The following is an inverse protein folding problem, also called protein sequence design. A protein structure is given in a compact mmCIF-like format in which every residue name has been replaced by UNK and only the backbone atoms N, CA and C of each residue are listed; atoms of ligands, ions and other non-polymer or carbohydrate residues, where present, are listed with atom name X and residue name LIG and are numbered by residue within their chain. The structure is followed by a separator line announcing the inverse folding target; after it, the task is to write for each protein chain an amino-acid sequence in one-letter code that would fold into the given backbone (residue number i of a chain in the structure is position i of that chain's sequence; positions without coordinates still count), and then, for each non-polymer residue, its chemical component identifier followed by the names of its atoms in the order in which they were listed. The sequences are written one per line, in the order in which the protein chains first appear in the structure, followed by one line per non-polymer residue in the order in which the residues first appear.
data_IF_900966188748
#
_entry.id   IF_900966188748
#
_cell.length_a   1.000
_cell.length_b   1.000
_cell.length_c   1.000
_cell.angle_alpha   90.00
_cell.angle_beta   90.00
_cell.angle_gamma   90.00
#
_symmetry.space_group_name_H-M   'P 1'
#
loop_
_entity.id
_entity.type
_entity.pdbx_description
1 polymer ?
#
# COMPACT_ATOMS: atom_id res chain seq x y z
N UNK A 1 -54.98 -63.92 -21.54
CA UNK A 1 -54.05 -64.45 -21.99
C UNK A 1 -53.37 -63.10 -22.74
N UNK A 2 -51.93 -62.77 -22.57
CA UNK A 2 -51.16 -61.64 -24.07
C UNK A 2 -51.45 -60.85 -24.20
N UNK A 3 -51.06 -59.67 -24.37
CA UNK A 3 -49.63 -59.25 -24.02
C UNK A 3 -49.83 -57.71 -24.41
N UNK A 4 -48.59 -57.15 -23.13
CA UNK A 4 -48.49 -55.58 -23.16
C UNK A 4 -48.08 -54.85 -23.90
N UNK A 5 -48.51 -53.44 -24.83
CA UNK A 5 -48.36 -52.31 -25.24
C UNK A 5 -47.62 -51.63 -24.66
N UNK A 6 -46.13 -50.95 -25.47
CA UNK A 6 -45.93 -49.21 -25.32
C UNK A 6 -44.19 -49.55 -25.67
N UNK A 7 -43.74 -49.55 -27.47
CA UNK A 7 -43.69 -48.02 -27.58
C UNK A 7 -41.79 -47.11 -27.65
N UNK A 8 -41.23 -47.18 -28.65
CA UNK A 8 -40.22 -46.68 -28.85
C UNK A 8 -39.61 -45.93 -27.24
N UNK A 9 -38.13 -46.64 -27.53
CA UNK A 9 -37.10 -45.38 -27.23
C UNK A 9 -35.80 -45.61 -27.86
N UNK A 10 -35.82 -44.67 -28.78
CA UNK A 10 -34.21 -44.44 -29.86
C UNK A 10 -32.78 -44.36 -28.41
N UNK A 11 -32.05 -45.13 -28.13
CA UNK A 11 -31.03 -44.56 -27.08
C UNK A 11 -30.01 -44.45 -28.51
N UNK A 12 -29.83 -43.36 -28.54
CA UNK A 12 -28.41 -42.83 -28.92
C UNK A 12 -26.95 -43.33 -28.10
N UNK A 13 -26.50 -43.93 -28.56
CA UNK A 13 -25.10 -44.71 -28.12
C UNK A 13 -23.85 -43.07 -28.37
N UNK A 14 -23.91 -42.56 -28.06
CA UNK A 14 -23.02 -41.46 -27.31
C UNK A 14 -21.90 -41.80 -27.34
N UNK A 15 -20.72 -42.33 -28.01
CA UNK A 15 -19.19 -42.43 -27.06
C UNK A 15 -18.79 -41.87 -26.75
N UNK A 16 -18.30 -42.31 -25.64
CA UNK A 16 -17.33 -41.62 -24.60
C UNK A 16 -16.08 -41.53 -25.42
N UNK A 17 -16.15 -40.55 -25.54
CA UNK A 17 -14.65 -40.21 -25.44
C UNK A 17 -13.96 -39.83 -23.92
N UNK A 18 -13.27 -40.90 -23.61
CA UNK A 18 -12.45 -40.15 -22.46
C UNK A 18 -11.10 -40.34 -23.09
N UNK A 19 -10.71 -38.68 -22.93
CA UNK A 19 -9.52 -38.05 -23.27
C UNK A 19 -9.06 -37.78 -21.57
N UNK A 20 -8.40 -38.63 -21.13
CA UNK A 20 -7.87 -38.33 -19.78
C UNK A 20 -7.46 -36.65 -19.81
N UNK A 21 -7.93 -36.15 -18.61
CA UNK A 21 -7.34 -34.88 -18.65
C UNK A 21 -5.50 -35.23 -18.45
N UNK A 22 -5.13 -34.24 -18.74
CA UNK A 22 -3.70 -34.25 -18.53
C UNK A 22 -3.66 -34.00 -17.08
N UNK A 23 -3.67 -34.14 -16.00
CA UNK A 23 -3.41 -33.58 -14.11
C UNK A 23 -2.06 -32.38 -15.17
N UNK A 24 -2.23 -31.41 -14.82
CA UNK A 24 -1.24 -30.67 -14.68
C UNK A 24 -0.91 -30.43 -13.71
N UNK A 25 0.36 -30.57 -13.78
CA UNK A 25 0.55 -30.28 -12.10
C UNK A 25 1.04 -28.82 -11.82
N UNK A 26 0.37 -28.26 -10.84
CA UNK A 26 0.32 -27.26 -10.45
C UNK A 26 1.18 -26.46 -9.80
N UNK A 27 2.61 -26.46 -10.74
CA UNK A 27 3.59 -26.04 -10.48
C UNK A 27 3.30 -25.29 -8.77
N UNK A 28 3.48 -25.13 -8.01
CA UNK A 28 3.34 -24.33 -6.43
C UNK A 28 3.58 -22.94 -6.94
N UNK A 29 2.95 -22.33 -7.06
CA UNK A 29 3.18 -21.11 -7.06
C UNK A 29 4.05 -20.40 -5.97
N UNK A 30 4.94 -20.55 -5.43
CA UNK A 30 5.86 -20.56 -4.31
C UNK A 30 7.01 -19.43 -5.10
N UNK A 31 6.90 -18.84 -6.12
CA UNK A 31 7.53 -17.57 -6.77
C UNK A 31 7.13 -16.52 -5.77
N UNK A 32 7.30 -16.85 -4.26
CA UNK A 32 8.68 -15.94 -4.33
C UNK A 32 8.61 -14.16 -5.10
N UNK A 33 7.68 -13.63 -4.82
CA UNK A 33 7.55 -12.57 -4.76
C UNK A 33 8.70 -11.69 -3.89
N UNK A 34 9.84 -12.18 -3.73
CA UNK A 34 10.93 -11.14 -3.43
C UNK A 34 10.31 -9.65 -3.31
N UNK A 35 9.87 -9.12 -2.29
CA UNK A 35 9.76 -7.90 -2.45
C UNK A 35 10.73 -7.08 -2.91
N UNK A 36 10.05 -6.40 -4.14
CA UNK A 36 11.42 -5.74 -5.05
C UNK A 36 12.08 -4.37 -3.81
N UNK A 37 13.60 -5.14 -3.97
CA UNK A 37 14.26 -4.13 -3.19
C UNK A 37 14.58 -2.77 -4.22
N UNK A 38 14.03 -1.65 -3.53
CA UNK A 38 14.57 -0.33 -4.41
C UNK A 38 16.09 -0.07 -3.90
N UNK A 39 16.40 0.74 -5.09
CA UNK A 39 18.32 0.78 -5.19
C UNK A 39 18.14 1.70 -3.95
N UNK A 40 19.20 1.61 -3.01
CA UNK A 40 19.45 2.62 -1.71
C UNK A 40 19.74 3.95 -2.50
N UNK A 41 19.97 4.26 -3.39
CA UNK A 41 20.11 5.70 -4.17
C UNK A 41 19.08 6.46 -4.64
N UNK A 42 17.82 5.48 -5.24
CA UNK A 42 16.82 5.66 -5.39
C UNK A 42 15.44 6.38 -4.21
N UNK A 43 16.44 6.24 -2.91
CA UNK A 43 15.80 6.43 -1.64
C UNK A 43 15.53 7.64 -1.15
N UNK A 44 14.87 8.31 -0.52
CA UNK A 44 14.79 10.11 -0.02
C UNK A 44 15.64 9.41 1.66
N UNK A 45 15.24 8.10 2.19
CA UNK A 45 15.61 7.60 3.44
C UNK A 45 16.60 8.48 3.89
N UNK A 46 18.21 8.00 3.02
CA UNK A 46 19.11 8.89 3.61
C UNK A 46 19.06 10.23 3.82
N UNK A 47 18.52 11.40 3.48
CA UNK A 47 18.03 12.41 3.02
C UNK A 47 17.38 12.62 4.65
N UNK A 48 16.07 12.13 4.75
CA UNK A 48 15.09 12.59 5.75
C UNK A 48 15.67 12.11 7.52
N UNK A 49 16.74 10.72 7.17
CA UNK A 49 16.80 10.73 7.96
C UNK A 49 17.17 11.52 9.67
N UNK A 50 16.88 11.40 10.12
CA UNK A 50 16.98 12.03 11.52
C UNK A 50 16.00 13.66 11.87
N UNK A 51 15.58 13.63 10.89
CA UNK A 51 14.38 15.04 10.74
C UNK A 51 13.21 15.00 11.23
N UNK A 52 12.55 16.32 12.11
CA UNK A 52 11.21 16.55 12.16
C UNK A 52 10.92 17.10 11.75
N UNK A 53 9.43 16.99 11.39
CA UNK A 53 8.64 17.95 10.20
C UNK A 53 6.95 18.25 11.42
N UNK A 54 6.36 19.35 11.58
CA UNK A 54 5.38 19.59 11.89
C UNK A 54 4.17 19.69 11.02
N UNK A 55 2.97 19.01 12.16
CA UNK A 55 1.92 19.22 11.73
C UNK A 55 0.55 19.26 12.77
N UNK A 56 -0.47 19.79 12.11
CA UNK A 56 -1.89 19.87 13.00
C UNK A 56 -3.15 19.19 12.19
N UNK A 57 -3.20 17.92 12.85
CA UNK A 57 -3.93 16.65 12.76
C UNK A 57 -5.39 17.41 12.36
N UNK A 58 -5.96 18.35 13.09
CA UNK A 58 -6.90 18.82 13.10
C UNK A 58 -7.59 19.61 11.85
N UNK A 59 -6.32 20.59 11.49
CA UNK A 59 -6.29 21.56 10.11
C UNK A 59 -6.24 21.11 9.07
N UNK A 60 -5.52 19.56 8.96
CA UNK A 60 -4.91 18.82 8.32
C UNK A 60 -6.36 18.17 7.18
N UNK A 61 -6.49 17.86 5.95
CA UNK A 61 -7.59 17.26 5.38
C UNK A 61 -7.72 16.04 5.02
N UNK A 62 -8.17 15.60 5.22
CA UNK A 62 -8.57 12.81 5.64
C UNK A 62 -7.85 13.11 4.17
N UNK A 63 -7.98 13.72 3.45
CA UNK A 63 -6.95 12.99 1.79
C UNK A 63 -5.35 13.54 1.96
N UNK A 64 -4.95 14.62 2.45
CA UNK A 64 -3.71 15.46 2.24
C UNK A 64 -3.15 15.85 3.60
N UNK A 65 -1.85 15.48 3.70
CA UNK A 65 -1.44 16.04 5.12
C UNK A 65 -0.20 16.89 4.45
N UNK A 66 0.29 18.12 5.06
CA UNK A 66 1.13 19.24 4.90
C UNK A 66 2.20 19.15 6.40
N UNK A 67 3.10 18.97 6.03
CA UNK A 67 4.12 19.32 7.19
C UNK A 67 5.31 20.07 6.74
N UNK A 68 5.51 20.71 8.05
CA UNK A 68 6.85 21.60 7.52
C UNK A 68 7.62 21.88 8.69
N UNK A 69 8.74 22.62 9.03
CA UNK A 69 9.21 22.76 10.09
C UNK A 69 9.18 24.22 11.44
N UNK A 70 7.41 24.69 11.29
CA UNK A 70 7.06 24.68 12.23
C UNK A 70 6.75 24.10 13.76
N UNK A 71 7.77 24.49 14.24
CA UNK A 71 7.46 23.57 15.77
C UNK A 71 6.62 24.22 16.92
N UNK A 72 5.86 24.76 16.32
CA UNK A 72 4.48 25.68 17.28
C UNK A 72 3.11 24.75 16.84
N UNK A 73 3.16 23.71 15.97
CA UNK A 73 2.30 22.72 15.53
C UNK A 73 2.39 21.49 16.36
N UNK A 74 1.42 21.08 17.09
CA UNK A 74 0.98 19.89 18.52
C UNK A 74 1.95 18.51 17.74
N UNK A 75 1.54 18.47 16.31
CA UNK A 75 1.71 16.87 15.97
C UNK A 75 3.40 16.82 15.46
N UNK A 76 3.83 15.62 15.14
CA UNK A 76 5.25 15.25 15.06
C UNK A 76 5.36 14.23 14.11
N UNK A 77 5.71 14.42 13.21
CA UNK A 77 6.21 13.22 12.10
C UNK A 77 8.14 13.63 12.17
N UNK A 78 8.77 12.35 12.72
CA UNK A 78 9.99 11.94 13.14
C UNK A 78 10.40 10.74 12.36
N UNK A 79 11.89 11.35 11.66
CA UNK A 79 12.38 10.14 10.62
C UNK A 79 13.30 9.71 11.68
N UNK A 80 13.17 8.64 12.22
CA UNK A 80 14.08 8.69 13.44
C UNK A 80 15.88 7.93 13.14
N UNK A 81 15.59 7.35 11.75
CA UNK A 81 16.67 6.46 11.75
C UNK A 81 16.19 6.36 9.62
N UNK A 82 17.53 6.02 9.17
CA UNK A 82 17.06 5.69 7.81
C UNK A 82 16.26 4.61 7.44
N UNK A 83 15.61 3.81 8.42
CA UNK A 83 14.19 3.04 8.29
C UNK A 83 12.92 2.92 9.16
N UNK A 84 13.21 3.86 10.36
CA UNK A 84 11.88 3.83 10.92
C UNK A 84 11.70 5.41 11.60
N UNK A 85 10.17 5.41 11.23
CA UNK A 85 9.83 6.55 11.60
C UNK A 85 8.61 6.66 13.00
N UNK A 86 8.49 7.57 13.47
CA UNK A 86 7.55 8.05 14.37
C UNK A 86 7.12 9.26 14.38
N UNK A 87 5.33 8.71 14.76
CA UNK A 87 4.59 10.10 14.68
C UNK A 87 4.08 10.32 16.15
N UNK A 88 4.25 11.40 16.57
CA UNK A 88 3.19 11.71 17.62
C UNK A 88 2.47 13.31 17.82
N UNK A 89 1.62 12.27 18.27
CA UNK A 89 0.16 13.00 18.28
C UNK A 89 -0.39 13.34 19.61
N UNK A 90 -0.46 14.98 19.85
CA UNK A 90 -0.48 15.70 20.99
C UNK A 90 -1.38 16.74 20.61
N UNK A 91 -2.70 16.21 20.50
CA UNK A 91 -3.96 16.81 20.68
C UNK A 91 -4.88 16.48 22.15
N UNK A 92 -5.50 17.55 22.42
CA UNK A 92 -6.40 18.07 23.41
C UNK A 92 -6.45 16.92 24.37
N UNK A 93 -7.69 15.63 23.14
CA UNK A 93 -8.33 14.88 23.61
C UNK A 93 -7.77 13.30 22.95
N UNK A 94 -6.19 13.43 22.84
CA UNK A 94 -5.64 12.08 21.53
C UNK A 94 -4.41 12.85 21.57
N UNK A 95 -4.20 11.89 22.43
CA UNK A 95 -2.23 11.42 23.26
C UNK A 95 -1.93 10.06 22.30
N UNK A 96 -1.26 9.93 21.27
CA UNK A 96 -0.90 8.54 20.90
C UNK A 96 0.20 9.25 19.93
N UNK A 97 1.03 7.21 19.58
CA UNK A 97 2.36 7.54 19.11
C UNK A 97 2.06 6.24 18.19
N UNK A 98 2.23 6.64 16.97
CA UNK A 98 2.43 5.81 15.64
C UNK A 98 3.74 5.38 15.31
N UNK A 99 4.24 3.92 15.07
CA UNK A 99 5.42 4.04 14.47
C UNK A 99 5.73 3.00 13.68
N UNK A 100 6.97 2.94 12.94
CA UNK A 100 6.74 2.05 11.78
C UNK A 100 8.06 1.68 11.12
N UNK A 101 8.08 1.60 9.70
CA UNK A 101 9.17 1.95 8.75
C UNK A 101 8.89 2.49 7.89
N UNK A 102 9.68 3.00 7.05
CA UNK A 102 9.49 3.70 5.95
C UNK A 102 10.56 3.34 4.67
N UNK A 103 9.89 3.39 3.38
CA UNK A 103 10.68 3.70 2.19
C UNK A 103 10.12 4.47 1.34
N UNK A 104 11.36 5.62 0.84
CA UNK A 104 10.51 6.56 0.19
C UNK A 104 11.21 7.05 -1.24
N UNK A 105 10.80 6.73 -2.28
CA UNK A 105 11.25 7.13 -3.21
C UNK A 105 11.74 8.21 -4.01
N UNK A 106 12.80 8.39 -4.76
CA UNK A 106 13.14 9.64 -5.50
C UNK A 106 12.39 9.96 -7.00
N UNK A 107 12.26 10.64 -7.17
CA UNK A 107 11.95 10.32 -9.04
C UNK A 107 13.04 10.73 -9.62
N UNK A 108 13.20 10.63 -10.73
CA UNK A 108 13.64 9.73 -11.92
C UNK A 108 14.06 11.56 -12.29
N UNK A 109 13.91 12.49 -12.27
CA UNK A 109 13.51 13.81 -12.72
C UNK A 109 13.91 15.16 -11.98
N UNK A 110 14.38 14.55 -10.71
CA UNK A 110 14.97 15.52 -9.31
C UNK A 110 13.68 16.04 -8.39
N UNK A 111 12.30 15.74 -9.43
CA UNK A 111 11.00 16.05 -8.11
C UNK A 111 11.18 14.85 -7.34
N UNK A 112 9.56 15.15 -6.79
CA UNK A 112 9.63 13.94 -5.71
C UNK A 112 7.81 13.42 -5.57
N UNK A 113 7.72 12.75 -6.97
CA UNK A 113 6.02 11.62 -6.66
C UNK A 113 6.55 10.57 -6.24
N UNK A 114 6.14 9.66 -5.88
CA UNK A 114 6.16 8.21 -5.98
C UNK A 114 5.55 7.52 -7.56
N UNK A 115 6.04 6.59 -7.83
CA UNK A 115 5.34 5.78 -8.62
C UNK A 115 4.22 5.34 -8.10
N UNK A 116 3.28 5.60 -8.66
CA UNK A 116 1.63 5.54 -8.44
C UNK A 116 1.32 4.24 -7.55
N UNK A 117 0.49 4.27 -6.71
CA UNK A 117 0.23 2.86 -5.89
C UNK A 117 1.45 2.46 -4.89
N UNK A 118 2.54 2.84 -4.21
CA UNK A 118 3.39 2.72 -3.69
C UNK A 118 3.25 2.96 -1.99
N UNK A 119 3.49 2.41 -1.17
CA UNK A 119 2.94 1.84 -0.06
C UNK A 119 4.15 2.37 0.98
N UNK A 120 4.48 3.62 1.37
CA UNK A 120 6.27 4.21 1.71
C UNK A 120 5.79 3.58 3.48
N UNK A 121 4.62 3.57 4.02
CA UNK A 121 5.11 3.37 5.32
C UNK A 121 4.20 1.68 5.65
N UNK A 122 4.62 1.36 6.57
CA UNK A 122 4.95 -0.11 7.07
C UNK A 122 4.55 0.19 8.78
N UNK A 123 3.29 0.26 9.42
CA UNK A 123 2.92 0.19 10.51
C UNK A 123 3.51 -0.54 11.84
N UNK A 124 3.73 -0.50 12.75
CA UNK A 124 4.02 -1.56 13.63
C UNK A 124 3.12 -1.26 14.82
N UNK A 125 3.33 -0.30 15.62
CA UNK A 125 2.31 0.26 16.42
C UNK A 125 0.61 -0.71 16.21
N UNK A 126 -0.40 -0.43 17.06
CA UNK A 126 -1.44 -0.92 17.30
C UNK A 126 -2.17 0.78 16.81
N UNK A 127 -3.23 0.19 16.51
CA UNK A 127 -3.99 1.31 16.03
C UNK A 127 -4.52 1.92 17.35
N UNK A 128 -5.21 3.52 17.27
CA UNK A 128 -5.81 3.86 18.71
C UNK A 128 -7.05 4.70 17.76
N UNK A 129 -8.03 4.63 18.56
CA UNK A 129 -9.59 5.63 17.54
C UNK A 129 -9.08 6.61 17.42
N UNK A 130 -8.76 7.48 18.32
CA UNK A 130 -8.62 8.89 17.77
C UNK A 130 -7.57 9.40 16.67
N UNK A 131 -6.39 8.07 16.24
CA UNK A 131 -5.79 8.30 14.86
C UNK A 131 -5.91 7.48 13.53
N UNK A 132 -7.67 7.02 13.70
CA UNK A 132 -7.68 5.81 12.65
C UNK A 132 -7.67 6.38 11.34
N UNK A 133 -8.15 7.31 11.14
CA UNK A 133 -8.10 7.96 9.41
C UNK A 133 -6.73 8.29 9.46
N UNK A 134 -5.78 8.81 9.82
CA UNK A 134 -4.39 8.81 9.41
C UNK A 134 -3.49 7.65 9.72
N UNK A 135 -4.06 6.26 10.70
CA UNK A 135 -3.73 5.07 10.28
C UNK A 135 -4.23 4.56 9.12
N UNK A 136 -4.97 4.95 8.48
CA UNK A 136 -5.50 3.84 7.10
C UNK A 136 -4.95 5.38 5.81
N UNK A 137 -5.00 6.31 6.71
CA UNK A 137 -4.04 6.97 5.43
C UNK A 137 -2.90 6.90 5.13
N UNK A 138 -2.06 6.42 6.31
CA UNK A 138 -0.52 6.20 6.23
C UNK A 138 -0.76 4.84 5.73
N UNK A 139 -1.64 3.57 6.01
CA UNK A 139 -1.38 2.72 5.47
C UNK A 139 -1.44 2.18 4.16
N UNK A 140 -2.20 3.46 3.30
CA UNK A 140 -2.53 3.07 2.16
C UNK A 140 -1.18 3.47 0.84
N UNK A 141 -1.69 3.51 -0.18
CA UNK A 141 -1.06 4.35 -1.15
C UNK A 141 -0.77 5.50 -0.66
N UNK A 142 0.50 6.43 -0.93
CA UNK A 142 0.45 7.97 -0.85
C UNK A 142 1.54 8.51 -1.56
N UNK A 143 1.25 9.46 -2.59
CA UNK A 143 2.05 9.82 -3.20
C UNK A 143 2.72 11.21 -1.95
N UNK A 144 4.27 10.93 -2.68
CA UNK A 144 5.01 12.09 -1.27
C UNK A 144 5.81 13.19 -1.80
N UNK A 145 5.62 14.23 -1.73
CA UNK A 145 6.61 15.43 -2.16
C UNK A 145 7.32 16.12 -1.30
N UNK A 146 8.38 16.72 -1.99
CA UNK A 146 9.65 17.63 -0.69
C UNK A 146 9.85 18.50 -1.76
N UNK A 147 9.62 19.57 -0.88
CA UNK A 147 9.55 20.82 -1.75
C UNK A 147 11.55 20.93 -1.65
N UNK A 148 11.93 22.10 -3.03
CA UNK A 148 13.14 21.99 -3.49
C UNK A 148 14.15 22.45 -2.34
N UNK A 149 13.49 23.05 -1.02
CA UNK A 149 14.50 23.77 -0.08
C UNK A 149 14.08 22.97 1.32
N UNK A 150 13.17 21.66 0.85
CA UNK A 150 13.46 21.08 1.87
C UNK A 150 12.68 21.40 3.42
N UNK A 151 11.87 22.60 3.20
CA UNK A 151 11.13 23.15 3.98
C UNK A 151 10.03 22.80 4.38
N UNK A 152 9.25 21.93 3.78
CA UNK A 152 7.55 21.04 3.11
C UNK A 152 7.82 19.84 2.73
N UNK A 153 7.02 18.65 3.17
CA UNK A 153 6.41 17.40 3.06
C UNK A 153 5.31 17.65 2.70
N UNK A 154 4.43 17.58 1.47
CA UNK A 154 3.50 17.11 1.07
C UNK A 154 2.54 15.74 0.75
N UNK A 155 2.16 14.88 1.18
CA UNK A 155 1.58 13.78 1.34
C UNK A 155 -0.03 13.69 0.91
N UNK A 156 0.12 12.82 -0.17
CA UNK A 156 -1.56 12.91 -0.77
C UNK A 156 -2.07 11.56 -0.85
N UNK A 157 -3.46 11.07 -0.84
CA UNK A 157 -3.85 10.09 -1.00
C UNK A 157 -3.28 9.83 -2.30
N UNK A 158 -2.68 8.59 -2.98
CA UNK A 158 -2.10 8.27 -4.19
C UNK A 158 -3.23 7.29 -5.25
N UNK A 159 -3.20 7.40 -6.37
CA UNK A 159 -4.67 6.76 -6.95
C UNK A 159 -3.83 5.08 -7.25
N UNK A 160 -4.97 5.02 -6.59
CA UNK A 160 -5.20 3.43 -6.74
C UNK A 160 -5.13 2.43 -8.41
N UNK A 161 -4.28 2.40 -9.39
CA UNK A 161 -4.77 1.41 -10.08
C UNK A 161 -4.58 0.02 -9.99
N UNK A 162 -5.27 -0.37 -10.34
CA UNK A 162 -5.13 -2.09 -10.59
C UNK A 162 -3.75 -2.75 -11.39
N UNK A 163 -3.12 -3.27 -10.53
CA UNK A 163 -2.21 -3.89 -11.13
C UNK A 163 -2.04 -3.89 -13.06
N UNK A 164 -1.37 -3.59 -13.79
CA UNK A 164 -1.53 -3.28 -15.57
C UNK A 164 -0.91 -4.70 -15.37
N UNK A 165 -1.89 -5.81 -15.54
CA UNK A 165 -1.53 -7.16 -15.75
C UNK A 165 -0.69 -6.99 -17.57
N UNK A 166 0.80 -7.36 -17.74
CA UNK A 166 1.28 -6.62 -19.00
C UNK A 166 1.01 -7.88 -20.08
N UNK A 167 -0.51 -7.46 -20.74
CA UNK A 167 -0.47 -8.72 -21.95
C UNK A 167 -1.17 -9.79 -21.56
N UNK A 168 -2.21 -10.10 -23.01
CA UNK A 168 -2.61 -10.64 -23.59
C UNK A 168 -2.55 -10.58 -24.73
#
# INVERSE_FOLDING_TARGET
MKKIILILLCFSQTVFAQRKKKTVEEIPLKQQIEEYKIPEDELLNGTLKGSKWYFDMKNDKEAELYLDKDNRKPDVLNFVDGKRFQITINQGNCKSVIKGTYEIKKMNDGSTTVQLGHHPFKITSPSQKCVADLYEFLSGAIDISVDENRQIIEMKEGENFPPTVPGY
#
